data_IF_362190571676
#
_entry.id   IF_362190571676
#
_cell.length_a   1.000
_cell.length_b   1.000
_cell.length_c   1.000
_cell.angle_alpha   90.00
_cell.angle_beta   90.00
_cell.angle_gamma   90.00
#
_symmetry.space_group_name_H-M   'P 1'
#
loop_
_entity.id
_entity.type
_entity.pdbx_description
1 polymer ?
#
# COMPACT_ATOMS: atom_id res chain seq x y z
N UNK A 1 -23.27 15.49 -1.68
CA UNK A 1 -21.77 14.82 -2.58
C UNK A 1 -21.33 13.77 -0.88
N UNK A 2 -21.17 12.51 -1.42
CA UNK A 2 -20.58 11.57 -0.32
C UNK A 2 -19.01 12.03 -0.64
N UNK A 3 -18.80 12.23 0.82
CA UNK A 3 -17.28 12.17 1.23
C UNK A 3 -16.24 11.09 0.66
N UNK A 4 -15.66 11.18 0.11
CA UNK A 4 -14.43 10.22 -0.34
C UNK A 4 -14.37 9.85 1.06
N UNK A 5 -14.03 8.42 1.46
CA UNK A 5 -12.91 8.08 2.58
C UNK A 5 -11.66 8.24 2.32
N UNK A 6 -11.04 8.55 3.53
CA UNK A 6 -9.77 8.50 3.64
C UNK A 6 -9.02 7.96 3.04
N UNK A 7 -9.37 6.34 3.19
CA UNK A 7 -9.02 5.10 1.93
C UNK A 7 -8.61 5.73 1.31
N UNK A 8 -9.94 5.96 0.45
CA UNK A 8 -9.99 5.97 -1.10
C UNK A 8 -9.33 7.08 -1.51
N UNK A 9 -8.99 8.36 -0.88
CA UNK A 9 -8.34 9.20 -0.90
C UNK A 9 -6.75 9.26 -0.87
N UNK A 10 -5.96 8.62 -0.27
CA UNK A 10 -5.02 7.91 0.26
C UNK A 10 -4.63 7.13 -1.96
N UNK A 11 -5.49 5.93 -2.28
CA UNK A 11 -5.25 5.25 -3.54
C UNK A 11 -5.09 6.67 -4.11
N UNK A 12 -6.24 7.34 -4.86
CA UNK A 12 -6.82 8.50 -5.54
C UNK A 12 -4.88 9.44 -6.02
N UNK A 13 -4.52 9.65 -4.56
CA UNK A 13 -3.44 10.49 -4.22
C UNK A 13 -2.04 9.72 -4.74
N UNK A 14 -1.50 8.04 -4.26
CA UNK A 14 -1.28 7.45 -5.26
C UNK A 14 -1.13 7.57 -6.62
N UNK A 15 -2.08 7.43 -7.11
CA UNK A 15 -2.89 7.20 -8.36
C UNK A 15 -2.29 8.87 -9.39
N UNK A 16 -2.40 9.87 -8.55
CA UNK A 16 -2.68 11.35 -9.01
C UNK A 16 -0.82 11.53 -9.38
N UNK A 17 0.04 10.66 -7.90
CA UNK A 17 1.62 10.73 -8.10
C UNK A 17 2.44 9.65 -9.03
N UNK A 18 1.89 8.11 -9.13
CA UNK A 18 2.70 7.46 -10.19
C UNK A 18 1.94 6.74 -11.00
N UNK A 19 2.59 6.86 -12.01
CA UNK A 19 2.07 6.13 -12.94
C UNK A 19 1.25 4.77 -13.27
N UNK A 20 2.14 4.10 -12.48
CA UNK A 20 1.69 2.59 -12.29
C UNK A 20 1.00 2.38 -11.52
N UNK A 21 0.80 3.10 -10.33
CA UNK A 21 -0.78 3.07 -9.65
C UNK A 21 -1.86 3.74 -10.16
N UNK A 22 -1.74 4.87 -11.28
CA UNK A 22 -2.70 5.04 -11.91
C UNK A 22 -3.34 3.60 -12.66
N UNK A 23 -2.56 2.60 -13.40
CA UNK A 23 -3.35 1.76 -14.26
C UNK A 23 -4.20 1.32 -13.16
N UNK A 24 -3.58 0.82 -11.84
CA UNK A 24 -4.11 0.10 -11.36
C UNK A 24 -5.75 -0.02 -10.78
N UNK A 25 -5.63 1.81 -10.56
CA UNK A 25 -6.83 2.48 -9.71
C UNK A 25 -8.21 2.31 -11.06
N UNK A 26 -7.35 2.62 -12.19
CA UNK A 26 -8.27 2.78 -13.27
C UNK A 26 -9.00 1.78 -13.54
N UNK A 27 -8.58 0.49 -13.72
CA UNK A 27 -8.86 -0.79 -13.92
C UNK A 27 -9.77 -1.24 -12.36
N UNK A 28 -9.47 -0.85 -11.80
CA UNK A 28 -10.78 -1.31 -10.02
C UNK A 28 -11.92 -0.08 -10.54
N UNK A 29 -11.51 1.20 -11.23
CA UNK A 29 -12.38 1.97 -10.62
C UNK A 29 -13.24 1.94 -12.10
N UNK A 30 -13.13 1.08 -13.55
CA UNK A 30 -13.80 0.94 -14.20
C UNK A 30 -14.91 -0.28 -13.44
N UNK A 31 -14.36 -1.03 -13.21
CA UNK A 31 -14.60 -3.01 -13.10
C UNK A 31 -15.90 -2.44 -11.31
N UNK A 32 -15.22 -1.55 -10.87
CA UNK A 32 -16.68 -1.54 -9.57
C UNK A 32 -17.72 -0.48 -9.94
N UNK A 33 -16.92 0.89 -10.21
CA UNK A 33 -17.92 2.21 -10.15
C UNK A 33 -19.11 1.90 -11.29
N UNK A 34 -18.69 1.41 -12.44
CA UNK A 34 -20.35 1.11 -13.89
C UNK A 34 -21.05 0.27 -12.79
N UNK A 35 -21.27 -0.89 -11.58
CA UNK A 35 -22.21 -1.77 -10.78
C UNK A 35 -22.52 -1.04 -10.17
N UNK A 36 -21.98 0.38 -9.63
CA UNK A 36 -22.36 0.98 -8.41
C UNK A 36 -21.97 0.85 -7.07
N UNK A 37 -20.60 -0.58 -6.95
CA UNK A 37 -19.98 -0.57 -6.21
C UNK A 37 -18.79 0.04 -5.32
N UNK A 38 -17.92 -0.35 -4.06
CA UNK A 38 -17.31 0.61 -3.36
C UNK A 38 -16.11 -0.06 -4.16
N UNK A 39 -15.18 0.94 -4.56
CA UNK A 39 -13.95 0.42 -4.93
C UNK A 39 -13.12 0.10 -3.91
N UNK A 40 -12.79 -1.17 -3.87
CA UNK A 40 -11.70 -1.91 -2.85
C UNK A 40 -10.33 -1.75 -2.55
N UNK A 41 -10.51 -0.70 -1.96
CA UNK A 41 -9.24 0.13 -1.24
C UNK A 41 -7.75 -1.00 -0.97
N UNK A 42 -8.29 -1.61 -0.33
CA UNK A 42 -7.37 -2.91 0.21
C UNK A 42 -6.74 -4.08 -0.72
N UNK A 43 -7.32 -3.95 -2.12
CA UNK A 43 -6.92 -4.71 -2.89
C UNK A 43 -6.71 -3.97 -3.99
N UNK A 44 -6.75 -2.55 -4.21
CA UNK A 44 -5.67 -1.83 -4.60
C UNK A 44 -4.26 -1.89 -4.10
N UNK A 45 -4.19 -1.18 -3.10
CA UNK A 45 -2.78 -1.23 -2.51
C UNK A 45 -1.96 -3.19 -2.40
N UNK A 46 -2.64 -3.46 -2.65
CA UNK A 46 -2.49 -5.07 -2.42
C UNK A 46 -2.13 -5.51 -4.28
N UNK A 47 -2.52 -5.42 -4.54
CA UNK A 47 -2.12 -4.88 -6.60
C UNK A 47 -0.82 -3.81 -6.54
N UNK A 48 -0.79 -2.86 -5.79
CA UNK A 48 0.25 -1.99 -5.99
C UNK A 48 1.43 -2.33 -4.88
N UNK A 49 0.88 -3.23 -4.08
CA UNK A 49 2.56 -3.70 -3.10
C UNK A 49 2.97 -5.06 -4.06
N UNK A 50 1.76 -6.22 -5.02
CA UNK A 50 3.05 -6.80 -5.36
C UNK A 50 3.53 -6.24 -6.65
N UNK A 51 2.95 -4.94 -7.46
CA UNK A 51 3.62 -4.26 -8.20
C UNK A 51 5.26 -3.91 -8.28
N UNK A 52 5.12 -2.95 -6.74
CA UNK A 52 6.68 -2.23 -6.11
C UNK A 52 7.55 -3.84 -5.97
N UNK A 53 6.86 -4.91 -5.14
CA UNK A 53 8.20 -5.95 -4.67
C UNK A 53 8.77 -6.40 -5.89
N UNK A 54 7.47 -6.24 -7.41
CA UNK A 54 8.29 -7.01 -8.53
C UNK A 54 9.56 -6.62 -9.27
N UNK A 55 9.02 -4.69 -8.98
CA UNK A 55 9.96 -3.76 -9.32
C UNK A 55 10.89 -2.82 -8.54
N UNK A 56 11.26 -3.38 -7.50
CA UNK A 56 12.40 -2.57 -6.60
C UNK A 56 13.89 -2.79 -7.12
N UNK A 57 14.05 -3.20 -7.17
CA UNK A 57 15.69 -3.47 -8.63
C UNK A 57 15.93 -2.71 -9.38
N UNK A 58 14.87 -2.09 -10.15
CA UNK A 58 14.85 -1.46 -11.27
C UNK A 58 13.68 -0.71 -11.98
N UNK A 59 13.19 -0.18 -10.74
CA UNK A 59 12.09 1.04 -10.92
C UNK A 59 12.25 1.89 -9.76
N UNK A 60 12.70 3.27 -10.14
CA UNK A 60 12.69 4.51 -9.06
C UNK A 60 11.85 4.69 -8.28
N UNK A 61 10.31 4.60 -9.52
CA UNK A 61 8.91 4.75 -9.31
C UNK A 61 9.02 3.56 -8.04
N UNK A 62 9.36 2.44 -7.82
CA UNK A 62 8.79 1.29 -6.66
C UNK A 62 9.51 2.10 -5.60
N UNK A 63 10.34 2.78 -5.46
CA UNK A 63 11.40 3.28 -4.40
C UNK A 63 10.14 4.22 -3.49
N UNK A 64 10.20 5.11 -4.65
CA UNK A 64 9.57 6.36 -4.76
C UNK A 64 8.09 6.09 -3.80
N UNK A 65 7.15 5.25 -4.30
CA UNK A 65 6.17 4.64 -3.63
C UNK A 65 6.08 3.82 -2.00
N UNK A 66 7.49 3.90 -1.73
CA UNK A 66 7.76 3.27 -0.58
C UNK A 66 7.99 4.31 0.13
N UNK A 67 8.86 5.07 -0.31
CA UNK A 67 9.27 6.15 0.41
C UNK A 67 7.47 7.27 0.86
N UNK A 68 7.00 7.51 -0.13
CA UNK A 68 5.74 7.86 -0.19
C UNK A 68 4.59 7.43 1.05
N UNK A 69 4.21 6.27 1.03
CA UNK A 69 3.60 5.74 2.03
C UNK A 69 4.47 5.61 3.10
N UNK A 70 5.63 5.72 3.33
CA UNK A 70 6.70 5.59 4.26
C UNK A 70 6.06 7.17 5.56
N UNK A 71 6.44 8.27 4.27
CA UNK A 71 6.49 9.52 4.49
C UNK A 71 5.10 9.70 5.58
N UNK A 72 3.93 9.45 5.01
CA UNK A 72 2.70 9.45 4.78
C UNK A 72 1.98 8.77 6.23
N UNK A 73 1.92 7.30 6.51
CA UNK A 73 2.13 6.92 7.83
C UNK A 73 2.34 7.47 8.86
N UNK A 74 3.30 8.13 9.52
CA UNK A 74 2.72 8.86 10.61
C UNK A 74 1.56 9.79 10.98
N UNK A 75 1.41 10.53 10.10
CA UNK A 75 0.56 11.52 10.02
C UNK A 75 -1.20 11.08 9.58
N UNK A 76 -1.39 10.06 9.47
CA UNK A 76 -2.45 9.29 9.53
C UNK A 76 -3.51 8.64 10.05
N UNK A 77 -4.40 8.62 9.89
CA UNK A 77 -5.54 8.38 10.68
C UNK A 77 -5.50 6.83 11.04
N UNK A 78 -5.86 6.25 11.96
CA UNK A 78 -5.87 4.80 12.09
C UNK A 78 -6.47 3.99 11.17
N UNK A 79 -7.28 4.59 10.53
CA UNK A 79 -7.83 3.34 9.26
C UNK A 79 -7.52 3.48 8.21
N UNK A 80 -6.52 4.25 7.45
CA UNK A 80 -5.40 4.97 6.74
C UNK A 80 -4.18 4.07 7.44
N UNK A 81 -3.71 4.10 8.23
CA UNK A 81 -2.47 3.41 8.75
C UNK A 81 -3.09 1.60 8.64
N UNK A 82 -3.93 1.61 9.12
CA UNK A 82 -4.58 0.06 9.10
C UNK A 82 -5.10 -0.56 7.10
N UNK A 83 -4.95 0.19 6.44
CA UNK A 83 -5.10 0.35 4.93
C UNK A 83 -3.19 0.12 4.26
N UNK A 84 -2.92 0.67 4.84
CA UNK A 84 -1.32 0.48 4.51
C UNK A 84 -0.96 -0.95 5.13
N UNK A 85 -1.03 -0.57 6.38
CA UNK A 85 -0.48 -2.10 7.12
C UNK A 85 -1.24 -3.54 6.65
N UNK A 86 -2.81 -3.64 6.14
CA UNK A 86 -3.23 -5.28 5.56
C UNK A 86 -2.97 -4.77 3.94
N UNK A 87 -3.35 -3.83 3.62
CA UNK A 87 -3.65 -3.46 2.07
C UNK A 87 -2.37 -3.93 1.49
N UNK A 88 -1.00 -2.77 1.64
CA UNK A 88 0.15 -2.82 1.38
C UNK A 88 0.98 -3.97 2.21
N UNK A 89 1.76 -3.71 3.34
CA UNK A 89 2.30 -3.98 4.05
C UNK A 89 2.41 -5.62 4.36
N UNK A 90 0.94 -6.33 4.53
CA UNK A 90 1.36 -7.49 4.23
C UNK A 90 0.97 -8.09 3.12
N UNK A 91 0.74 -7.60 2.33
CA UNK A 91 0.83 -7.73 0.60
C UNK A 91 2.10 -8.29 0.13
N UNK A 92 2.74 -7.44 0.35
CA UNK A 92 4.55 -6.89 0.44
C UNK A 92 5.17 -8.38 0.73
N UNK A 93 4.86 -8.34 1.88
CA UNK A 93 5.68 -9.67 2.73
C UNK A 93 4.71 -11.30 2.76
N UNK A 94 3.40 -11.13 1.99
CA UNK A 94 3.03 -12.51 1.79
C UNK A 94 3.26 -12.78 -0.30
N UNK A 95 3.98 -11.64 -1.09
CA UNK A 95 4.45 -11.79 -1.88
C UNK A 95 5.74 -12.84 -2.15
N UNK A 96 6.22 -14.00 -1.42
CA UNK A 96 6.57 -15.26 -1.73
C UNK A 96 8.15 -14.59 -2.08
N UNK A 97 8.78 -13.87 -1.87
CA UNK A 97 10.10 -13.82 -1.52
C UNK A 97 11.53 -14.06 -2.18
N UNK A 98 11.48 -13.59 -2.93
CA UNK A 98 12.69 -12.60 -4.62
C UNK A 98 13.13 -11.96 -4.00
N UNK A 99 12.31 -10.66 -3.07
CA UNK A 99 12.91 -9.09 -3.35
C UNK A 99 12.51 -8.88 -2.08
N UNK A 100 12.26 -9.63 -1.06
CA UNK A 100 12.07 -9.25 0.46
C UNK A 100 13.01 -8.62 1.40
N UNK A 101 14.31 -8.66 1.02
CA UNK A 101 14.92 -8.19 1.86
C UNK A 101 15.83 -6.76 0.93
N UNK A 102 15.89 -6.53 -0.78
CA UNK A 102 15.66 -5.42 -1.23
C UNK A 102 14.00 -4.47 -1.26
N UNK A 103 12.98 -4.63 -1.06
CA UNK A 103 11.48 -4.48 -0.29
C UNK A 103 12.10 -3.42 1.44
N UNK A 104 12.79 -4.34 1.99
CA UNK A 104 12.98 -4.12 3.33
C UNK A 104 13.84 -3.08 3.44
N UNK A 105 15.03 -3.08 2.99
CA UNK A 105 15.99 -2.36 2.59
C UNK A 105 15.95 -0.83 1.93
N UNK A 106 14.92 -0.63 1.39
CA UNK A 106 14.66 0.40 0.55
C UNK A 106 13.22 0.95 1.23
N UNK A 107 12.70 0.36 2.45
CA UNK A 107 11.76 1.19 3.52
C UNK A 107 11.88 1.72 4.28
N UNK A 108 11.67 2.66 4.25
CA UNK A 108 11.28 3.67 5.46
C UNK A 108 11.09 3.36 6.78
N UNK A 109 11.34 3.86 7.67
CA UNK A 109 11.50 3.15 9.32
C UNK A 109 10.25 2.71 9.95
N UNK A 110 9.05 3.17 9.12
CA UNK A 110 7.46 2.66 9.48
C UNK A 110 6.91 2.09 8.99
N UNK A 111 7.52 1.31 7.74
CA UNK A 111 7.00 0.54 6.86
C UNK A 111 7.35 0.00 7.21
N UNK A 112 9.44 -0.51 7.79
CA UNK A 112 10.09 -1.41 7.99
C UNK A 112 9.64 -2.04 9.20
N UNK A 113 9.34 -1.00 10.63
CA UNK A 113 8.95 -1.36 11.59
C UNK A 113 7.49 -2.60 11.46
N UNK A 114 7.09 -1.92 10.75
CA UNK A 114 5.82 -3.16 10.28
C UNK A 114 5.78 -4.38 10.00
N UNK A 115 6.72 -4.73 9.13
CA UNK A 115 7.50 -5.92 8.32
C UNK A 115 7.74 -6.30 9.70
N UNK A 116 8.80 -5.63 10.28
CA UNK A 116 9.52 -6.39 11.35
C UNK A 116 7.93 -7.04 12.93
N UNK A 117 7.61 -6.28 12.22
CA UNK A 117 6.13 -7.02 13.14
C UNK A 117 5.36 -7.94 12.74
N UNK A 118 5.23 -8.22 11.39
CA UNK A 118 4.73 -9.18 10.50
C UNK A 118 5.51 -10.54 10.37
N UNK A 119 6.65 -10.17 10.16
CA UNK A 119 7.40 -11.42 10.44
C UNK A 119 7.47 -12.01 11.78
N UNK A 120 7.88 -11.43 13.16
CA UNK A 120 7.65 -11.66 14.09
C UNK A 120 6.32 -12.01 15.11
N UNK A 121 5.03 -11.58 14.51
CA UNK A 121 3.85 -12.15 15.30
C UNK A 121 2.82 -12.79 13.66
N UNK A 122 3.10 -12.97 12.56
CA UNK A 122 2.31 -13.60 11.37
C UNK A 122 1.81 -12.26 10.94
N UNK A 123 0.83 -11.62 11.73
CA UNK A 123 -0.30 -10.64 11.25
C UNK A 123 -0.33 -8.97 11.89
N UNK A 124 -0.22 -7.99 11.46
CA UNK A 124 -0.29 -7.00 12.25
C UNK A 124 -1.63 -6.65 12.38
N UNK A 125 -1.34 -6.39 14.02
CA UNK A 125 -2.79 -5.78 14.46
C UNK A 125 -2.95 -4.25 14.94
N UNK A 126 -3.93 -3.84 15.81
CA UNK A 126 -4.52 -2.68 15.31
C UNK A 126 -3.57 -1.61 16.78
N UNK A 127 -2.98 -2.36 17.93
CA UNK A 127 -1.72 -1.67 18.92
C UNK A 127 -0.88 -1.48 18.03
N UNK A 128 -0.41 -2.10 16.97
CA UNK A 128 0.83 -1.66 16.34
C UNK A 128 1.30 -0.57 15.57
N UNK A 129 -0.35 -0.15 15.18
CA UNK A 129 -0.45 0.84 14.01
C UNK A 129 -0.62 2.26 14.86
N UNK A 130 -0.36 2.60 16.51
CA UNK A 130 -0.02 2.98 17.05
C UNK A 130 1.24 4.39 16.53
#
# INVERSE_FOLDING_TARGET
MATASAKIELVRRLADQFRSVRGVFDDYAADFTADGLAIPDQLILADVANWVSTHIEDSGEAVAILDFLDGRYPQEHIDVKGLIAVGFVESLARSWEPHGPQVRAASGPYLRRLLDILESQGAIFAKDLE
#
